data_IF_605777439342
#
_entry.id   IF_605777439342
#
_cell.length_a   1.000
_cell.length_b   1.000
_cell.length_c   1.000
_cell.angle_alpha   90.00
_cell.angle_beta   90.00
_cell.angle_gamma   90.00
#
_symmetry.space_group_name_H-M   'P 1'
#
loop_
_entity.id
_entity.type
_entity.pdbx_description
1 polymer ?
#
# COMPACT_ATOMS: atom_id res chain seq x y z
N UNK A 1 -11.86 -45.43 -2.57
CA UNK A 1 -11.07 -45.17 -4.03
C UNK A 1 -11.34 -45.71 -5.02
N UNK A 2 -11.57 -46.92 -5.45
CA UNK A 2 -12.17 -47.76 -6.32
C UNK A 2 -13.95 -46.74 -6.75
N UNK A 3 -14.68 -47.13 -5.57
CA UNK A 3 -16.09 -47.02 -5.93
C UNK A 3 -16.06 -45.39 -5.66
N UNK A 4 -15.17 -44.49 -5.07
CA UNK A 4 -15.37 -43.29 -5.53
C UNK A 4 -15.14 -42.53 -6.73
N UNK A 5 -13.90 -43.18 -7.76
CA UNK A 5 -13.61 -42.97 -8.96
C UNK A 5 -14.04 -43.82 -9.68
N UNK A 6 -15.75 -44.54 -9.56
CA UNK A 6 -16.55 -45.11 -10.60
C UNK A 6 -15.73 -46.21 -11.26
N UNK A 7 -14.56 -46.53 -10.48
CA UNK A 7 -13.61 -47.87 -10.95
C UNK A 7 -14.38 -49.52 -10.43
N UNK A 8 -15.67 -49.07 -9.42
CA UNK A 8 -16.11 -50.53 -8.99
C UNK A 8 -16.73 -50.93 -10.05
N UNK A 9 -16.96 -52.68 -9.90
CA UNK A 9 -17.79 -53.29 -11.15
C UNK A 9 -19.51 -53.02 -10.82
N UNK A 10 -19.87 -52.35 -11.93
CA UNK A 10 -21.46 -52.50 -11.28
C UNK A 10 -22.39 -53.87 -10.83
N UNK A 11 -21.51 -55.28 -11.16
CA UNK A 11 -22.05 -55.92 -10.92
C UNK A 11 -22.07 -56.84 -9.59
N UNK A 12 -21.19 -55.55 -8.80
CA UNK A 12 -21.05 -56.50 -7.24
C UNK A 12 -21.81 -55.30 -5.99
N UNK A 13 -22.35 -54.34 -6.84
CA UNK A 13 -23.53 -53.30 -5.84
C UNK A 13 -24.74 -54.51 -5.18
N UNK A 14 -25.15 -55.44 -5.74
CA UNK A 14 -26.24 -55.95 -5.69
C UNK A 14 -26.22 -56.61 -3.78
N UNK A 15 -24.98 -57.11 -4.22
CA UNK A 15 -24.26 -57.80 -2.66
C UNK A 15 -24.11 -56.72 -1.62
N UNK A 16 -24.07 -55.57 -2.19
CA UNK A 16 -23.40 -54.69 -0.99
C UNK A 16 -25.15 -53.64 -0.63
N UNK A 17 -25.69 -54.15 -1.91
CA UNK A 17 -27.35 -53.16 -1.39
C UNK A 17 -27.75 -54.19 -0.12
N UNK A 18 -27.49 -55.81 0.14
CA UNK A 18 -27.96 -56.48 0.85
C UNK A 18 -28.27 -56.42 1.93
N UNK A 19 -26.76 -55.81 2.69
CA UNK A 19 -26.33 -55.18 4.01
C UNK A 19 -26.73 -53.84 4.07
N UNK A 20 -27.78 -53.55 5.11
CA UNK A 20 -28.37 -52.11 4.91
C UNK A 20 -26.66 -51.42 6.26
N UNK A 21 -26.22 -51.97 6.80
CA UNK A 21 -25.21 -50.80 7.58
C UNK A 21 -23.89 -50.79 6.73
N UNK A 22 -23.83 -51.98 5.67
CA UNK A 22 -22.74 -51.54 4.89
C UNK A 22 -22.62 -50.43 3.29
N UNK A 23 -24.06 -50.78 3.45
CA UNK A 23 -24.58 -49.39 2.21
C UNK A 23 -24.34 -47.79 2.61
N UNK A 24 -24.80 -48.25 3.98
CA UNK A 24 -24.94 -46.85 4.68
C UNK A 24 -23.46 -46.32 4.83
N UNK A 25 -22.43 -47.01 5.28
CA UNK A 25 -21.30 -46.90 5.26
C UNK A 25 -20.35 -46.29 4.14
N UNK A 26 -20.79 -47.52 3.31
CA UNK A 26 -20.04 -46.70 1.87
C UNK A 26 -20.88 -45.34 1.41
N UNK A 27 -21.59 -44.91 1.40
CA UNK A 27 -22.67 -43.79 0.83
C UNK A 27 -21.98 -42.51 1.92
N UNK A 28 -21.72 -42.50 2.95
CA UNK A 28 -21.35 -41.48 4.11
C UNK A 28 -20.00 -41.64 3.83
N UNK A 29 -18.96 -42.69 3.27
CA UNK A 29 -17.95 -42.80 3.16
C UNK A 29 -17.33 -41.75 1.73
N UNK A 30 -18.35 -42.06 0.57
CA UNK A 30 -18.40 -41.34 -0.64
C UNK A 30 -18.55 -39.97 -0.62
N UNK A 31 -19.85 -39.72 -0.21
CA UNK A 31 -20.40 -37.94 0.16
C UNK A 31 -19.15 -37.40 1.22
N UNK A 32 -18.24 -37.86 2.19
CA UNK A 32 -17.33 -37.47 2.69
C UNK A 32 -16.17 -37.30 1.74
N UNK A 33 -15.95 -38.20 1.37
CA UNK A 33 -14.54 -38.40 0.32
C UNK A 33 -14.84 -37.30 -0.18
N UNK A 34 -15.84 -37.22 -1.26
CA UNK A 34 -16.37 -36.22 -2.39
C UNK A 34 -16.41 -34.55 -1.81
N UNK A 35 -17.05 -34.58 -0.60
CA UNK A 35 -16.65 -32.82 -0.41
C UNK A 35 -15.63 -32.83 0.34
N UNK A 36 -15.35 -33.36 0.62
CA UNK A 36 -13.19 -33.32 1.02
C UNK A 36 -12.32 -32.75 -0.07
N UNK A 37 -12.76 -33.78 -1.03
CA UNK A 37 -11.72 -33.92 -2.47
C UNK A 37 -12.28 -32.43 -3.26
N UNK A 38 -13.64 -31.99 -3.20
CA UNK A 38 -13.93 -30.91 -3.78
C UNK A 38 -13.67 -29.36 -3.37
N UNK A 39 -13.59 -29.99 -1.59
CA UNK A 39 -12.63 -28.12 -0.77
C UNK A 39 -11.49 -28.18 -1.25
N UNK A 40 -10.68 -29.53 -1.09
CA UNK A 40 -9.03 -29.21 -1.50
C UNK A 40 -9.18 -28.61 -2.61
N UNK A 41 -10.10 -29.15 -3.69
CA UNK A 41 -9.64 -28.44 -5.03
C UNK A 41 -10.05 -27.30 -5.40
N UNK A 42 -10.74 -26.66 -4.26
CA UNK A 42 -11.76 -25.37 -4.43
C UNK A 42 -10.40 -24.86 -3.79
N UNK A 43 -9.87 -25.17 -2.72
CA UNK A 43 -8.93 -24.18 -1.88
C UNK A 43 -7.75 -24.04 -3.09
N UNK A 44 -7.13 -25.28 -3.20
CA UNK A 44 -5.42 -25.13 -4.39
C UNK A 44 -6.07 -24.22 -5.49
N UNK A 45 -7.00 -24.50 -5.79
CA UNK A 45 -7.48 -23.62 -7.31
C UNK A 45 -7.60 -22.23 -6.92
N UNK A 46 -8.11 -21.56 -5.72
CA UNK A 46 -8.22 -20.34 -5.18
C UNK A 46 -6.77 -20.35 -4.69
N UNK A 47 -6.43 -20.54 -4.29
CA UNK A 47 -4.91 -20.04 -3.87
C UNK A 47 -3.88 -19.87 -5.18
N UNK A 48 -4.30 -21.14 -5.76
CA UNK A 48 -3.40 -21.17 -7.58
C UNK A 48 -3.45 -19.95 -8.29
N UNK A 49 -5.04 -19.46 -7.98
CA UNK A 49 -5.13 -18.19 -8.67
C UNK A 49 -5.03 -17.03 -8.23
N UNK A 50 -4.83 -16.94 -6.72
CA UNK A 50 -4.52 -15.44 -6.08
C UNK A 50 -2.83 -15.29 -6.64
N UNK A 51 -1.94 -16.47 -6.74
CA UNK A 51 -1.11 -15.99 -6.89
C UNK A 51 -0.71 -15.73 -8.52
N UNK A 52 -1.57 -16.68 -9.47
CA UNK A 52 -1.04 -16.37 -10.75
C UNK A 52 -1.49 -15.04 -11.06
N UNK A 53 -2.80 -14.16 -10.93
CA UNK A 53 -3.70 -12.85 -10.89
C UNK A 53 -2.95 -12.26 -11.15
N UNK A 54 -2.33 -11.77 -10.27
CA UNK A 54 -1.30 -10.57 -10.26
C UNK A 54 -0.39 -10.84 -11.97
N UNK A 55 0.65 -12.11 -11.29
CA UNK A 55 1.28 -11.99 -12.38
C UNK A 55 0.50 -11.62 -14.24
N UNK A 56 -0.98 -12.52 -14.20
CA UNK A 56 -0.94 -12.46 -15.84
C UNK A 56 -1.21 -11.00 -16.37
N UNK A 57 -1.81 -9.76 -14.93
CA UNK A 57 -1.88 -8.28 -15.36
C UNK A 57 -0.56 -7.69 -15.87
N UNK A 58 0.75 -8.55 -15.19
CA UNK A 58 2.05 -7.89 -15.75
C UNK A 58 2.31 -8.34 -17.11
N UNK A 59 1.97 -9.97 -17.45
CA UNK A 59 2.49 -10.31 -18.28
C UNK A 59 1.96 -9.74 -19.61
N UNK A 60 0.25 -9.37 -19.34
CA UNK A 60 -0.79 -8.91 -20.48
C UNK A 60 0.20 -7.05 -20.71
N UNK A 61 0.60 -6.54 -19.94
CA UNK A 61 1.27 -5.44 -20.08
C UNK A 61 2.97 -5.49 -20.75
N UNK A 62 3.78 -6.38 -20.47
CA UNK A 62 4.88 -7.10 -21.54
C UNK A 62 4.58 -7.40 -22.47
N UNK A 63 3.30 -8.33 -22.81
CA UNK A 63 2.85 -8.59 -24.43
C UNK A 63 2.80 -7.42 -24.67
N UNK A 64 1.89 -6.23 -24.71
CA UNK A 64 1.49 -5.23 -25.34
C UNK A 64 2.66 -4.45 -25.35
N UNK A 65 3.93 -4.10 -24.45
CA UNK A 65 5.10 -3.01 -24.74
C UNK A 65 5.96 -3.93 -25.73
N UNK A 66 5.93 -5.44 -25.85
CA UNK A 66 6.59 -6.27 -26.76
C UNK A 66 5.80 -6.25 -28.00
N UNK A 67 4.83 -6.25 -28.32
CA UNK A 67 4.09 -5.79 -29.56
C UNK A 67 4.57 -4.54 -30.01
N UNK A 68 4.35 -3.20 -29.24
CA UNK A 68 5.21 -1.85 -29.47
C UNK A 68 6.23 -2.12 -30.00
N UNK A 69 7.20 -2.48 -29.17
CA UNK A 69 8.78 -2.46 -29.51
C UNK A 69 8.71 -3.16 -30.67
N UNK A 70 8.30 -4.44 -31.07
CA UNK A 70 8.10 -5.09 -32.47
C UNK A 70 7.81 -4.30 -33.89
N UNK A 71 6.40 -2.99 -33.36
CA UNK A 71 6.18 -2.85 -34.35
C UNK A 71 6.79 -1.16 -34.39
N UNK A 72 7.39 -0.71 -33.71
CA UNK A 72 8.23 0.36 -33.86
C UNK A 72 9.81 0.29 -34.86
N UNK A 73 10.19 -0.79 -35.42
CA UNK A 73 11.00 -0.22 -37.13
C UNK A 73 10.10 -0.46 -37.97
N UNK A 74 8.48 -0.68 -38.05
CA UNK A 74 7.92 -0.68 -38.81
C UNK A 74 7.48 0.90 -39.31
N UNK A 75 8.20 1.68 -38.79
CA UNK A 75 7.67 3.18 -38.62
C UNK A 75 9.03 3.79 -39.58
N UNK A 76 8.70 4.65 -40.77
CA UNK A 76 9.11 5.50 -41.52
C UNK A 76 10.11 6.57 -40.45
N UNK A 77 11.61 6.20 -40.87
CA UNK A 77 12.28 7.63 -40.08
C UNK A 77 11.92 9.35 -39.98
N UNK A 78 11.20 9.58 -41.11
CA UNK A 78 10.65 11.03 -41.20
C UNK A 78 9.53 11.12 -39.92
N UNK A 79 8.51 10.04 -40.44
CA UNK A 79 7.20 9.91 -39.24
C UNK A 79 7.84 10.27 -38.02
N UNK A 80 8.61 9.00 -37.06
CA UNK A 80 9.36 8.79 -36.15
C UNK A 80 9.80 10.34 -35.25
N UNK A 81 10.43 10.45 -36.17
CA UNK A 81 11.13 12.01 -36.14
C UNK A 81 10.16 13.64 -35.75
N UNK A 82 9.30 13.56 -37.08
CA UNK A 82 7.70 14.21 -36.91
C UNK A 82 7.25 14.01 -35.12
N UNK A 83 6.97 13.01 -35.09
CA UNK A 83 6.23 12.71 -33.29
C UNK A 83 7.36 12.90 -32.58
N UNK A 84 8.75 13.11 -32.79
CA UNK A 84 9.32 13.33 -31.60
C UNK A 84 9.48 14.65 -31.27
N UNK A 85 9.42 15.68 -32.52
CA UNK A 85 10.09 16.97 -31.95
C UNK A 85 8.50 17.67 -32.13
N UNK A 86 7.01 16.88 -32.49
CA UNK A 86 5.83 17.26 -31.68
C UNK A 86 5.47 17.29 -30.22
N UNK A 87 6.19 16.58 -30.13
CA UNK A 87 6.43 16.42 -28.09
C UNK A 87 6.99 17.42 -27.74
N UNK A 88 7.94 18.28 -28.22
CA UNK A 88 8.88 19.81 -27.94
C UNK A 88 9.30 19.24 -26.53
N UNK A 89 10.18 18.07 -26.61
CA UNK A 89 11.19 17.41 -25.41
C UNK A 89 12.13 18.79 -25.27
N UNK A 90 12.66 19.43 -26.27
CA UNK A 90 13.32 20.27 -25.91
C UNK A 90 13.35 21.77 -25.28
N UNK A 91 11.67 22.15 -25.31
CA UNK A 91 10.97 23.20 -24.88
C UNK A 91 11.35 23.13 -22.92
N UNK A 92 11.48 24.25 -22.75
CA UNK A 92 11.08 24.22 -21.48
C UNK A 92 9.76 24.33 -20.83
N UNK A 93 9.21 22.97 -19.77
CA UNK A 93 7.99 22.76 -19.40
C UNK A 93 7.26 24.18 -18.73
N UNK A 94 5.94 24.40 -19.75
CA UNK A 94 5.41 25.57 -18.63
C UNK A 94 5.14 25.30 -17.13
N UNK A 95 5.31 26.01 -16.51
CA UNK A 95 4.71 26.21 -15.10
C UNK A 95 3.34 26.27 -14.82
N UNK A 96 2.36 25.41 -14.62
CA UNK A 96 0.80 25.46 -14.43
C UNK A 96 0.69 26.63 -12.85
N UNK A 97 -0.38 27.21 -13.21
CA UNK A 97 -0.46 28.05 -11.81
C UNK A 97 -0.44 27.63 -10.55
N UNK A 98 -0.61 26.09 -10.39
CA UNK A 98 0.13 25.39 -9.16
C UNK A 98 1.35 24.99 -9.09
N UNK A 99 2.15 25.01 -9.97
CA UNK A 99 3.02 24.61 -9.77
C UNK A 99 4.46 25.80 -9.13
N UNK A 100 5.07 25.21 -7.99
CA UNK A 100 6.26 25.67 -7.31
C UNK A 100 7.30 25.42 -7.92
N UNK A 101 8.34 25.78 -8.25
CA UNK A 101 9.54 25.66 -8.39
C UNK A 101 10.39 26.04 -9.19
N UNK A 102 11.31 26.33 -9.82
CA UNK A 102 12.64 26.71 -10.81
C UNK A 102 11.87 26.73 -12.06
N UNK A 103 11.53 27.69 -12.70
CA UNK A 103 10.98 27.65 -13.93
C UNK A 103 11.71 27.10 -14.96
N UNK A 104 11.38 26.43 -15.97
CA UNK A 104 11.87 25.42 -17.23
C UNK A 104 12.91 24.44 -16.80
N UNK A 105 12.51 23.05 -16.27
CA UNK A 105 13.03 21.55 -16.70
C UNK A 105 13.42 21.18 -17.83
N UNK A 106 14.91 21.60 -18.36
CA UNK A 106 14.94 21.68 -19.55
C UNK A 106 15.17 20.11 -19.67
N UNK A 107 14.79 19.24 -20.53
CA UNK A 107 15.00 17.85 -20.49
C UNK A 107 16.27 17.81 -21.05
N UNK A 108 17.52 16.95 -20.39
CA UNK A 108 18.64 16.84 -20.71
C UNK A 108 18.90 15.59 -21.26
N UNK A 109 19.03 14.97 -22.63
CA UNK A 109 19.36 13.70 -22.70
C UNK A 109 20.53 13.38 -22.26
N UNK A 110 20.59 12.16 -21.28
CA UNK A 110 21.12 11.42 -20.10
C UNK A 110 21.16 10.11 -20.95
N UNK A 111 22.77 9.16 -20.61
CA UNK A 111 22.51 7.93 -20.54
C UNK A 111 21.45 6.93 -19.91
N UNK A 112 21.05 6.19 -20.20
CA UNK A 112 20.52 5.31 -18.88
C UNK A 112 21.33 4.80 -18.27
N UNK A 113 22.75 4.85 -18.12
CA UNK A 113 23.98 3.76 -17.21
C UNK A 113 24.41 5.38 -16.08
N UNK A 114 24.12 6.49 -16.62
CA UNK A 114 24.96 7.36 -15.81
C UNK A 114 24.38 8.04 -14.80
N UNK A 115 23.47 7.54 -14.50
CA UNK A 115 22.80 7.51 -13.06
C UNK A 115 21.86 6.81 -12.75
N UNK A 116 21.82 5.07 -12.60
CA UNK A 116 20.99 4.37 -12.42
C UNK A 116 20.40 4.63 -10.65
N UNK A 117 19.27 5.34 -10.61
CA UNK A 117 18.25 5.31 -9.92
C UNK A 117 17.37 3.93 -9.25
N UNK A 118 17.94 3.26 -8.60
CA UNK A 118 17.21 2.07 -7.95
C UNK A 118 16.35 2.24 -7.03
N UNK A 119 15.88 3.25 -6.99
CA UNK A 119 14.84 3.70 -5.71
C UNK A 119 13.59 4.53 -6.30
N UNK A 120 12.41 4.72 -6.29
CA UNK A 120 12.10 5.69 -6.65
C UNK A 120 12.01 6.59 -5.88
N UNK A 121 12.10 7.91 -6.20
CA UNK A 121 12.57 9.48 -5.62
C UNK A 121 11.80 10.16 -5.94
N UNK A 122 10.33 9.89 -6.63
CA UNK A 122 9.00 10.45 -6.48
C UNK A 122 8.37 9.92 -5.20
N UNK A 123 8.03 10.45 -4.67
CA UNK A 123 6.80 10.91 -3.65
C UNK A 123 5.28 11.20 -4.05
N UNK A 124 4.78 10.32 -4.31
CA UNK A 124 3.24 10.39 -4.38
C UNK A 124 2.55 10.91 -3.79
N UNK A 125 1.93 11.84 -3.20
CA UNK A 125 0.74 12.00 -2.31
C UNK A 125 -0.36 11.97 -2.95
N UNK A 126 -1.60 11.10 -2.45
CA UNK A 126 -2.82 11.55 -3.02
C UNK A 126 -3.39 12.91 -2.17
N UNK A 127 -4.22 13.59 -2.88
CA UNK A 127 -5.08 14.20 -2.26
C UNK A 127 -5.18 15.43 -2.83
N UNK A 128 -6.13 16.95 -2.60
CA UNK A 128 -5.99 18.30 -3.14
C UNK A 128 -4.90 19.15 -3.70
N UNK A 129 -4.49 19.82 -4.78
CA UNK A 129 -3.49 20.16 -4.99
C UNK A 129 -3.82 21.92 -5.03
N UNK A 130 -4.92 21.38 -3.86
CA UNK A 130 -5.49 23.72 -3.08
C UNK A 130 -4.23 24.38 -2.88
N UNK A 131 -3.68 25.14 -2.65
CA UNK A 131 -2.76 25.92 -2.35
C UNK A 131 -2.81 26.27 -0.68
N UNK A 132 -4.96 25.43 0.15
CA UNK A 132 -4.60 25.55 1.43
C UNK A 132 -4.81 24.19 1.81
N UNK A 133 -4.14 23.31 1.28
CA UNK A 133 -3.64 22.37 1.65
C UNK A 133 -2.16 22.16 2.11
N UNK A 134 -2.13 22.03 3.43
CA UNK A 134 -0.58 21.83 3.51
C UNK A 134 -0.20 20.24 2.90
N UNK A 135 1.25 20.71 2.84
CA UNK A 135 1.98 19.61 1.97
C UNK A 135 2.30 18.40 3.25
N UNK A 136 2.34 17.44 3.06
CA UNK A 136 2.13 16.39 4.09
C UNK A 136 3.93 16.76 4.80
N UNK A 137 4.04 16.38 5.55
CA UNK A 137 5.32 16.43 6.56
C UNK A 137 5.96 15.63 5.87
N UNK A 138 7.19 15.92 5.59
CA UNK A 138 8.32 15.17 4.83
C UNK A 138 8.81 14.64 6.23
N UNK A 139 8.70 13.31 6.35
CA UNK A 139 9.58 12.93 7.65
C UNK A 139 10.90 12.98 6.58
N UNK A 140 12.02 13.18 6.88
CA UNK A 140 13.20 12.96 6.01
C UNK A 140 12.99 11.79 5.61
N UNK A 141 13.43 11.33 4.04
CA UNK A 141 13.78 10.18 3.47
C UNK A 141 15.12 10.17 3.71
N UNK A 142 15.41 9.55 4.96
CA UNK A 142 16.50 8.39 5.37
C UNK A 142 16.46 7.67 6.40
N UNK A 143 16.06 6.27 5.91
CA UNK A 143 16.29 5.37 6.56
C UNK A 143 14.81 5.10 6.81
N UNK A 144 14.22 4.28 5.65
CA UNK A 144 12.86 4.13 6.53
C UNK A 144 13.19 2.12 6.99
N UNK A 145 13.93 2.36 8.04
CA UNK A 145 14.38 0.84 8.50
C UNK A 145 13.26 0.64 9.48
N UNK A 146 12.93 -0.49 10.26
CA UNK A 146 12.71 -0.99 11.23
C UNK A 146 12.41 -0.36 12.00
N UNK A 147 13.52 0.31 12.15
CA UNK A 147 13.94 1.18 13.57
C UNK A 147 13.03 2.17 13.80
N UNK A 148 12.68 3.19 12.90
CA UNK A 148 11.27 4.02 13.05
C UNK A 148 10.31 3.32 13.52
N UNK A 149 9.62 2.31 12.94
CA UNK A 149 8.37 2.02 13.55
C UNK A 149 8.75 1.16 14.51
N UNK A 150 10.10 0.78 15.29
CA UNK A 150 10.34 0.58 16.43
C UNK A 150 9.93 1.76 17.50
N UNK A 151 11.00 3.13 16.86
CA UNK A 151 10.76 3.93 18.07
C UNK A 151 9.58 4.24 18.30
N UNK A 152 8.46 4.38 17.34
CA UNK A 152 6.83 4.52 17.47
C UNK A 152 6.60 3.47 18.47
N UNK A 153 6.96 2.19 18.25
CA UNK A 153 6.67 0.92 19.22
C UNK A 153 6.96 1.33 20.45
N UNK A 154 8.19 1.81 20.69
CA UNK A 154 8.74 2.43 22.26
C UNK A 154 8.28 3.25 22.98
N UNK A 155 8.14 4.04 21.96
CA UNK A 155 7.19 5.95 22.85
C UNK A 155 5.78 5.10 22.85
N UNK A 156 5.21 3.92 22.45
CA UNK A 156 3.85 3.63 22.73
C UNK A 156 4.42 2.58 24.31
N UNK A 157 4.85 2.35 24.49
CA UNK A 157 5.41 1.29 25.20
C UNK A 157 5.70 1.94 26.65
N UNK A 158 6.58 3.04 26.81
CA UNK A 158 6.90 3.98 27.25
C UNK A 158 5.37 5.31 27.70
N UNK A 159 4.82 5.65 26.79
CA UNK A 159 3.52 6.27 27.52
C UNK A 159 2.74 4.76 28.45
N UNK A 160 2.54 3.64 28.00
CA UNK A 160 1.67 2.50 28.42
C UNK A 160 2.13 2.51 30.09
N UNK A 161 3.62 2.26 30.12
CA UNK A 161 4.34 2.22 31.47
C UNK A 161 4.34 3.02 32.20
N UNK A 162 4.06 4.65 31.82
CA UNK A 162 4.04 5.82 32.84
C UNK A 162 2.70 5.59 33.32
N UNK A 163 1.76 5.54 32.00
CA UNK A 163 0.22 5.72 32.94
C UNK A 163 -0.16 4.40 33.51
N UNK A 164 0.73 3.21 33.66
CA UNK A 164 0.29 2.10 34.37
C UNK A 164 0.71 2.49 36.02
N UNK A 165 2.21 3.41 35.91
CA UNK A 165 2.88 4.07 37.27
C UNK A 165 1.69 4.77 37.94
N UNK A 166 1.56 5.48 36.49
CA UNK A 166 0.49 6.96 37.59
C UNK A 166 -1.27 6.09 38.22
N UNK A 167 -1.32 4.68 37.92
CA UNK A 167 -2.39 4.45 37.82
C UNK A 167 -2.54 3.34 39.21
N UNK A 168 -1.16 3.39 39.44
CA UNK A 168 -0.80 3.09 40.77
C UNK A 168 -0.50 3.48 41.92
N UNK A 169 -0.53 5.00 42.07
CA UNK A 169 0.01 5.89 42.97
C UNK A 169 -1.92 6.76 43.42
N UNK A 170 -2.65 6.32 42.54
CA UNK A 170 -3.81 7.13 42.69
C UNK A 170 -5.18 5.97 43.54
N UNK A 171 -4.78 5.28 44.27
CA UNK A 171 -5.23 4.26 45.68
C UNK A 171 -5.04 4.98 47.12
N UNK A 172 -5.23 6.18 47.59
CA UNK A 172 -5.38 6.54 48.88
C UNK A 172 -6.07 8.08 48.80
N UNK A 173 -7.15 8.19 49.48
CA UNK A 173 -7.87 9.63 50.06
C UNK A 173 -8.48 10.62 49.52
N UNK A 174 -9.33 11.60 49.21
CA UNK A 174 -10.16 11.21 50.26
C UNK A 174 -11.22 13.07 50.09
N UNK A 175 -12.26 12.71 49.77
CA UNK A 175 -13.34 13.52 50.20
C UNK A 175 -12.86 15.22 50.87
N UNK A 176 -13.02 16.12 49.40
CA UNK A 176 -13.93 17.32 50.14
C UNK A 176 -14.49 18.32 49.23
N UNK A 177 -15.62 18.78 49.42
CA UNK A 177 -16.44 20.29 49.10
C UNK A 177 -15.10 21.42 48.28
N UNK A 178 -16.38 21.24 46.85
CA UNK A 178 -15.95 22.28 45.82
C UNK A 178 -15.56 23.96 45.99
N UNK A 179 -15.54 24.76 45.43
CA UNK A 179 -16.36 25.76 45.04
C UNK A 179 -16.05 26.42 43.68
N UNK A 180 -17.35 26.95 43.02
CA UNK A 180 -17.24 28.08 41.74
C UNK A 180 -16.76 29.47 42.45
N UNK A 181 -15.85 29.85 41.88
CA UNK A 181 -16.18 31.52 41.49
C UNK A 181 -14.71 31.86 40.39
N UNK A 182 -15.55 33.35 40.31
CA UNK A 182 -15.54 34.02 38.68
C UNK A 182 -14.57 35.07 39.01
N UNK A 183 -13.71 35.47 37.83
CA UNK A 183 -13.27 36.98 37.63
C UNK A 183 -12.35 37.22 36.28
N UNK A 184 -12.13 37.49 35.19
CA UNK A 184 -12.22 38.62 34.62
C UNK A 184 -11.82 40.10 35.14
N UNK A 185 -11.00 40.87 34.07
CA UNK A 185 -10.38 42.36 33.83
C UNK A 185 -9.32 42.25 34.47
N UNK A 186 -8.28 42.81 33.73
CA UNK A 186 -7.90 44.03 32.07
C UNK A 186 -6.75 44.38 32.43
N UNK A 187 -6.75 44.86 31.02
CA UNK A 187 -5.58 45.50 30.50
C UNK A 187 -4.21 46.29 31.13
N UNK A 188 -3.48 46.46 29.89
CA UNK A 188 -1.83 47.27 30.20
C UNK A 188 -0.96 46.41 29.16
N UNK A 189 -0.65 46.57 28.01
CA UNK A 189 0.56 47.87 27.89
C UNK A 189 1.80 48.11 28.31
N UNK A 190 2.98 47.79 27.67
CA UNK A 190 4.60 48.01 27.65
C UNK A 190 4.74 48.22 25.86
N UNK A 191 5.48 48.94 25.71
CA UNK A 191 6.10 49.02 24.52
C UNK A 191 7.45 49.53 25.40
N UNK A 192 8.45 48.41 24.24
CA UNK A 192 9.78 49.16 24.62
C UNK A 192 10.75 48.33 23.14
N UNK A 193 10.78 49.50 22.75
CA UNK A 193 11.98 49.02 21.48
C UNK A 193 12.84 49.05 21.52
N UNK A 194 14.24 48.07 21.15
CA UNK A 194 15.07 47.88 20.72
C UNK A 194 15.41 47.76 19.25
N UNK A 195 16.29 48.52 18.57
CA UNK A 195 17.15 48.32 17.61
C UNK A 195 18.67 48.08 17.38
N UNK A 196 19.52 47.13 17.02
CA UNK A 196 20.31 46.97 17.10
C UNK A 196 20.71 46.99 15.40
N UNK A 197 21.15 47.75 15.25
CA UNK A 197 22.17 47.62 13.60
C UNK A 197 23.40 47.22 14.19
N UNK A 198 23.75 47.05 12.70
CA UNK A 198 25.83 47.23 12.45
C UNK A 198 26.25 45.55 11.81
N UNK A 199 26.39 45.70 10.28
CA UNK A 199 27.63 46.01 10.07
C UNK A 199 28.62 44.89 10.28
N UNK A 200 29.34 44.01 9.27
CA UNK A 200 29.28 44.67 7.99
C UNK A 200 29.47 43.36 6.98
#
# INVERSE_FOLDING_TARGET
VKMSLLMFDPSKYDDVLDHAVLSVAVVSFLIISLTFLLNLLTAQLSCAYSIVFQDMLGYARLNRAKVVVECMPTIHRSRWHLFVNSLKLDEPCPFGPGDMGMPGAIQVKEPATQHMVTVDMIHRFGGTTSSQAQWPEVEEAGEGSAQDSLGRMQKMLEKAVRKMHKSSKTKKRSSDSGNVSTSRSEEGSDMLSEAEAIND
#
